data_IF_966392535472
#
_entry.id   IF_966392535472
#
_cell.length_a   1.000
_cell.length_b   1.000
_cell.length_c   1.000
_cell.angle_alpha   90.00
_cell.angle_beta   90.00
_cell.angle_gamma   90.00
#
_symmetry.space_group_name_H-M   'P 1'
#
loop_
_entity.id
_entity.type
_entity.pdbx_description
1 polymer ?
#
# COMPACT_ATOMS: atom_id res chain seq x y z
N UNK A 1 -10.57 -6.76 -35.80
CA UNK A 1 -10.80 -6.78 -34.63
C UNK A 1 -10.32 -7.37 -33.58
N UNK A 2 -9.23 -8.02 -33.94
CA UNK A 2 -8.48 -8.58 -32.60
C UNK A 2 -7.14 -7.64 -31.89
N UNK A 3 -6.95 -6.52 -32.38
CA UNK A 3 -6.03 -5.35 -31.74
C UNK A 3 -6.65 -4.58 -30.85
N UNK A 4 -7.95 -3.99 -30.85
CA UNK A 4 -7.99 -3.92 -29.20
C UNK A 4 -8.30 -4.12 -28.38
N UNK A 5 -9.14 -5.78 -27.89
CA UNK A 5 -8.72 -6.25 -26.75
C UNK A 5 -7.53 -6.38 -26.08
N UNK A 6 -6.16 -6.37 -26.54
CA UNK A 6 -5.23 -6.29 -25.79
C UNK A 6 -4.73 -5.27 -25.29
N UNK A 7 -5.14 -4.12 -26.07
CA UNK A 7 -4.66 -2.62 -25.30
C UNK A 7 -5.77 -2.45 -24.07
N UNK A 8 -6.84 -2.86 -24.01
CA UNK A 8 -7.18 -3.08 -22.21
C UNK A 8 -7.12 -3.64 -21.47
N UNK A 9 -7.00 -5.16 -21.97
CA UNK A 9 -5.86 -6.13 -21.00
C UNK A 9 -4.94 -5.37 -20.61
N UNK A 10 -4.07 -4.63 -21.39
CA UNK A 10 -2.11 -4.14 -20.62
C UNK A 10 -2.83 -2.80 -20.18
N UNK A 11 -3.93 -2.14 -20.35
CA UNK A 11 -4.40 -1.04 -19.34
C UNK A 11 -4.65 -1.31 -18.19
N UNK A 12 -5.41 -2.47 -18.01
CA UNK A 12 -6.07 -2.84 -16.66
C UNK A 12 -4.88 -3.61 -15.84
N UNK A 13 -4.38 -4.34 -16.67
CA UNK A 13 -2.71 -4.70 -15.89
C UNK A 13 -2.22 -3.94 -15.40
N UNK A 14 -2.05 -2.65 -15.83
CA UNK A 14 -0.68 -1.41 -15.46
C UNK A 14 -1.66 -0.95 -14.50
N UNK A 15 -2.95 -0.33 -14.30
CA UNK A 15 -3.58 -0.03 -13.51
C UNK A 15 -3.48 -1.08 -11.97
N UNK A 16 -4.02 -2.28 -12.12
CA UNK A 16 -3.86 -3.77 -10.77
C UNK A 16 -2.21 -3.68 -10.29
N UNK A 17 -1.38 -3.38 -11.19
CA UNK A 17 0.23 -3.33 -10.86
C UNK A 17 0.17 -2.11 -9.63
N UNK A 18 -0.27 -0.88 -10.29
CA UNK A 18 -0.42 0.20 -9.34
C UNK A 18 -0.80 0.08 -8.24
N UNK A 19 -2.48 -0.88 -7.83
CA UNK A 19 -3.19 -1.40 -7.39
C UNK A 19 -2.41 -1.98 -6.46
N UNK A 20 -1.68 -2.87 -6.76
CA UNK A 20 -1.28 -3.73 -5.89
C UNK A 20 -0.03 -3.40 -4.85
N UNK A 21 0.67 -2.64 -5.97
CA UNK A 21 1.53 -1.50 -4.51
C UNK A 21 1.37 -0.91 -4.00
N UNK A 22 0.43 0.13 -4.20
CA UNK A 22 0.19 0.82 -3.14
C UNK A 22 -0.47 0.19 -2.05
N UNK A 23 -1.52 -1.03 -2.20
CA UNK A 23 -1.84 -1.91 -1.41
C UNK A 23 -1.45 -2.63 0.06
N UNK A 24 -0.08 -2.98 -0.76
CA UNK A 24 0.65 -3.54 0.02
C UNK A 24 1.45 -2.36 1.00
N UNK A 25 2.54 -1.47 0.20
CA UNK A 25 3.01 -0.50 1.29
C UNK A 25 1.61 0.59 2.50
N UNK A 26 1.02 0.68 1.41
CA UNK A 26 -0.21 0.83 2.95
C UNK A 26 -0.48 0.14 3.93
N UNK A 27 -0.98 -1.33 3.51
CA UNK A 27 -0.82 -2.01 4.37
C UNK A 27 0.14 -2.41 5.51
N UNK A 28 1.62 -2.94 4.73
CA UNK A 28 3.02 -2.65 5.30
C UNK A 28 3.35 -1.51 6.50
N UNK A 29 3.13 -0.47 6.21
CA UNK A 29 3.40 0.85 6.25
C UNK A 29 2.33 1.10 7.88
N UNK A 30 1.22 1.33 7.83
CA UNK A 30 0.25 1.55 8.65
C UNK A 30 0.08 -0.08 9.76
N UNK A 31 0.43 -1.30 9.63
CA UNK A 31 0.68 -1.97 10.56
C UNK A 31 2.15 -1.67 10.90
N UNK A 32 2.96 -1.59 10.13
CA UNK A 32 4.01 -1.19 11.03
C UNK A 32 4.30 0.14 12.24
N UNK A 33 3.21 1.19 12.00
CA UNK A 33 2.86 1.91 12.93
C UNK A 33 2.41 1.71 14.20
N UNK A 34 1.47 0.63 13.60
CA UNK A 34 0.66 0.29 14.83
C UNK A 34 1.75 -0.91 15.67
N UNK A 35 2.07 -1.59 15.19
CA UNK A 35 3.53 -2.53 15.95
C UNK A 35 4.23 -1.58 16.71
N UNK A 36 4.78 -0.45 16.15
CA UNK A 36 5.76 0.21 16.90
C UNK A 36 5.10 0.84 17.95
N UNK A 37 4.27 1.13 17.68
CA UNK A 37 3.23 2.40 19.08
C UNK A 37 2.66 1.33 19.94
N UNK A 38 2.47 -0.07 19.77
CA UNK A 38 2.17 -1.29 20.84
C UNK A 38 3.44 -1.71 21.15
N UNK A 39 4.66 -1.69 20.52
CA UNK A 39 5.90 -1.69 21.38
C UNK A 39 6.53 -0.74 21.76
N UNK A 40 5.98 0.61 21.64
CA UNK A 40 6.46 1.40 22.51
C UNK A 40 5.08 1.87 23.89
N UNK A 41 4.69 0.52 24.51
CA UNK A 41 3.76 1.17 25.16
C UNK A 41 2.29 1.76 25.27
N UNK A 42 1.99 2.52 23.78
CA UNK A 42 0.76 3.46 23.54
C UNK A 42 -0.60 3.30 24.13
N UNK A 43 -1.30 3.76 24.17
CA UNK A 43 -2.22 4.12 23.97
C UNK A 43 -3.37 3.86 23.25
N UNK A 44 -4.33 2.90 22.90
CA UNK A 44 -5.18 2.52 21.59
C UNK A 44 -5.70 4.16 20.57
N UNK A 45 -5.95 5.11 21.56
CA UNK A 45 -5.98 6.76 21.05
C UNK A 45 -4.83 6.94 20.34
N UNK A 46 -3.88 7.11 21.00
CA UNK A 46 -2.49 7.21 20.07
C UNK A 46 -2.17 6.77 19.02
N UNK A 47 -2.84 5.07 19.08
CA UNK A 47 -2.44 4.06 17.74
C UNK A 47 -3.46 4.93 16.84
N UNK A 48 -4.50 5.57 16.78
CA UNK A 48 -5.28 5.66 15.90
C UNK A 48 -4.79 7.27 15.46
N UNK A 49 -4.66 8.11 16.19
CA UNK A 49 -4.35 9.08 15.33
C UNK A 49 -3.29 9.06 14.84
N UNK A 50 -2.32 8.03 14.93
CA UNK A 50 -0.96 8.30 14.60
C UNK A 50 -1.29 7.68 12.95
N UNK A 51 -2.16 6.40 13.41
CA UNK A 51 -2.12 5.37 12.55
C UNK A 51 -3.02 6.00 10.92
N UNK A 52 -3.86 6.71 11.49
CA UNK A 52 -4.70 7.70 10.42
C UNK A 52 -4.21 8.72 9.83
N UNK A 53 -3.32 9.30 10.84
CA UNK A 53 -2.28 10.82 10.38
C UNK A 53 -0.93 9.82 9.16
N UNK A 54 -0.62 8.67 9.69
CA UNK A 54 0.46 8.08 8.72
C UNK A 54 0.22 7.27 7.24
N UNK A 55 -1.62 6.78 7.52
CA UNK A 55 -2.21 6.40 6.80
C UNK A 55 -2.49 7.60 5.58
N UNK A 56 -2.94 8.83 5.32
CA UNK A 56 -3.35 9.87 5.15
C UNK A 56 -1.80 10.53 4.47
N UNK A 57 -1.34 10.87 5.17
CA UNK A 57 0.16 11.99 5.03
C UNK A 57 1.00 11.09 3.98
N UNK A 58 1.39 9.21 4.32
CA UNK A 58 2.58 8.46 3.34
C UNK A 58 1.95 8.39 2.37
N UNK A 59 0.11 8.21 1.96
CA UNK A 59 -0.34 7.61 1.14
C UNK A 59 0.01 8.62 0.37
N UNK A 60 -0.58 10.31 0.53
CA UNK A 60 -0.78 11.34 -0.18
C UNK A 60 0.99 11.38 -0.74
N UNK A 61 1.84 11.59 -0.13
CA UNK A 61 3.36 11.56 -0.79
C UNK A 61 3.42 10.53 -1.58
N UNK A 62 3.40 9.36 -1.38
CA UNK A 62 2.93 8.01 -2.33
C UNK A 62 2.65 8.34 -3.42
N UNK A 63 0.98 9.32 -3.76
CA UNK A 63 0.46 9.38 -4.77
C UNK A 63 1.61 10.72 -5.87
N UNK A 64 1.56 11.49 -4.61
CA UNK A 64 2.62 12.82 -5.59
C UNK A 64 3.96 12.23 -6.20
N UNK A 65 4.58 10.94 -5.32
CA UNK A 65 5.48 10.22 -5.76
C UNK A 65 5.50 9.27 -7.29
N UNK A 66 4.48 8.55 -7.07
CA UNK A 66 4.14 8.36 -8.86
C UNK A 66 3.46 9.24 -9.53
N UNK A 67 2.82 10.08 -9.08
CA UNK A 67 2.15 11.02 -10.40
C UNK A 67 3.88 11.86 -10.89
N UNK A 68 4.67 12.52 -10.23
CA UNK A 68 5.89 12.92 -10.71
C UNK A 68 6.79 12.14 -11.84
N UNK A 69 6.84 10.78 -11.03
CA UNK A 69 7.60 9.27 -11.51
C UNK A 69 6.79 9.09 -12.99
N UNK A 70 5.76 8.64 -13.44
CA UNK A 70 4.95 8.79 -14.45
C UNK A 70 4.70 9.89 -15.34
N UNK A 71 5.10 11.42 -14.50
CA UNK A 71 5.10 12.66 -15.55
C UNK A 71 6.74 12.72 -16.04
N UNK A 72 7.64 12.31 -15.22
CA UNK A 72 9.17 12.17 -15.57
C UNK A 72 9.18 11.31 -16.84
N UNK A 73 8.86 9.90 -16.84
CA UNK A 73 8.98 9.13 -17.59
C UNK A 73 7.80 9.27 -19.02
N UNK A 74 7.06 10.00 -18.41
CA UNK A 74 6.61 10.72 -20.10
C UNK A 74 7.22 11.91 -20.82
N UNK A 75 7.44 12.65 -19.74
CA UNK A 75 8.48 14.08 -20.61
C UNK A 75 9.61 13.39 -20.94
N UNK A 76 10.43 12.52 -20.93
CA UNK A 76 11.89 11.73 -21.06
C UNK A 76 11.07 10.94 -22.60
N UNK A 77 10.07 10.52 -22.53
CA UNK A 77 10.03 9.87 -23.70
C UNK A 77 9.26 10.55 -24.83
N UNK A 78 8.90 11.76 -24.51
CA UNK A 78 8.72 13.14 -25.19
C UNK A 78 9.82 13.64 -25.99
N UNK A 79 10.86 13.75 -24.99
CA UNK A 79 11.79 14.34 -25.63
C UNK A 79 12.92 13.27 -26.46
N UNK A 80 12.90 12.18 -26.57
CA UNK A 80 13.54 11.58 -27.05
C UNK A 80 12.67 10.23 -27.87
N UNK A 81 11.92 10.80 -28.73
CA UNK A 81 10.75 10.80 -29.37
C UNK A 81 11.12 11.47 -30.37
N UNK A 82 10.89 10.31 -32.01
CA UNK A 82 11.23 11.23 -33.44
C UNK A 82 10.36 11.46 -34.13
N UNK A 83 9.14 10.37 -34.01
CA UNK A 83 8.26 10.23 -34.98
C UNK A 83 7.08 10.47 -34.33
N UNK A 84 5.90 11.28 -34.57
CA UNK A 84 5.05 11.49 -34.48
C UNK A 84 3.99 10.46 -34.02
N UNK A 85 4.03 9.22 -34.14
CA UNK A 85 3.36 7.71 -34.01
C UNK A 85 3.65 7.76 -32.82
N UNK A 86 5.11 7.72 -32.12
CA UNK A 86 5.51 7.42 -30.97
C UNK A 86 5.40 8.45 -29.93
N UNK A 87 5.10 9.55 -30.12
CA UNK A 87 4.52 10.98 -29.47
C UNK A 87 3.10 10.36 -29.33
N UNK A 88 2.07 10.48 -30.11
CA UNK A 88 0.61 10.01 -30.12
C UNK A 88 0.43 8.66 -29.18
N UNK A 89 1.45 7.99 -29.08
CA UNK A 89 1.22 6.69 -28.23
C UNK A 89 2.16 6.95 -26.86
N UNK A 90 2.45 7.73 -26.60
CA UNK A 90 2.93 8.60 -25.34
C UNK A 90 1.97 8.75 -24.65
N UNK A 91 1.11 10.05 -25.48
CA UNK A 91 0.20 10.73 -24.89
C UNK A 91 -1.11 9.97 -24.31
N UNK A 92 -1.18 8.57 -24.79
CA UNK A 92 -2.33 8.13 -25.20
C UNK A 92 -2.07 6.90 -24.16
N UNK A 93 -0.64 6.04 -23.88
CA UNK A 93 -0.94 5.30 -22.59
C UNK A 93 -0.24 5.82 -21.64
N UNK A 94 0.58 7.10 -21.25
CA UNK A 94 0.67 7.90 -20.00
C UNK A 94 -0.15 8.52 -19.67
N UNK A 95 -1.14 8.39 -18.85
CA UNK A 95 -1.84 8.50 -17.73
C UNK A 95 -1.09 8.81 -16.31
N UNK A 96 -0.71 9.88 -16.53
CA UNK A 96 0.24 9.48 -14.71
C UNK A 96 -0.69 10.46 -13.62
N UNK A 97 -1.74 11.15 -13.92
CA UNK A 97 -2.81 11.20 -12.74
C UNK A 97 -3.48 10.05 -12.35
N UNK A 98 -4.20 9.25 -13.41
CA UNK A 98 -4.44 8.30 -13.02
C UNK A 98 -4.13 6.89 -12.17
N UNK A 99 -2.47 6.73 -12.69
CA UNK A 99 -1.67 6.25 -12.02
C UNK A 99 -1.64 6.44 -10.50
N UNK A 100 -1.64 7.77 -9.61
CA UNK A 100 -1.36 8.27 -9.00
C UNK A 100 -2.63 8.02 -7.81
N UNK A 101 -3.82 8.62 -8.78
CA UNK A 101 -5.14 8.09 -8.01
C UNK A 101 -5.35 6.76 -8.00
N UNK A 102 -4.96 5.78 -8.46
CA UNK A 102 -4.82 4.18 -8.22
C UNK A 102 -4.16 3.67 -6.62
N UNK A 103 -2.99 4.23 -6.87
CA UNK A 103 -1.97 4.04 -5.72
C UNK A 103 -2.34 4.82 -4.62
N UNK A 104 -3.23 6.12 -4.66
CA UNK A 104 -3.58 6.78 -3.80
C UNK A 104 -4.74 5.60 -2.56
N UNK A 105 -5.41 5.62 -3.68
CA UNK A 105 -7.30 5.03 -3.16
C UNK A 105 -6.80 3.61 -2.71
N UNK A 106 -5.70 2.79 -3.66
CA UNK A 106 -5.24 1.44 -3.17
C UNK A 106 -4.29 1.42 -1.80
N UNK A 107 -3.47 2.23 -1.33
CA UNK A 107 -3.37 2.55 0.00
C UNK A 107 -3.89 2.81 0.90
N UNK A 108 -4.60 3.63 0.77
CA UNK A 108 -6.08 4.21 1.75
C UNK A 108 -6.69 2.89 1.92
N UNK A 109 -7.14 2.18 1.07
CA UNK A 109 -8.49 0.53 1.16
C UNK A 109 -7.63 -0.40 1.90
N UNK A 110 -6.46 -0.63 1.48
CA UNK A 110 -6.24 -1.89 2.25
C UNK A 110 -5.21 -1.01 3.15
N UNK A 111 -4.29 -0.38 3.43
CA UNK A 111 -3.82 0.47 4.71
C UNK A 111 -4.53 0.85 6.04
N UNK A 112 -6.32 0.35 5.77
CA UNK A 112 -7.10 0.90 6.78
C UNK A 112 -7.18 -0.68 7.56
N UNK A 113 -6.58 -1.95 7.05
CA UNK A 113 -7.10 -2.97 7.71
C UNK A 113 -6.45 -2.85 8.79
N UNK A 114 -5.32 -2.61 9.20
CA UNK A 114 -4.50 -2.77 10.36
C UNK A 114 -5.13 -1.82 11.36
N UNK A 115 -5.90 -1.20 11.62
CA UNK A 115 -6.73 0.86 12.11
C UNK A 115 -8.17 -0.13 12.17
N UNK A 116 -8.73 -0.62 11.71
CA UNK A 116 -10.24 -1.40 11.96
C UNK A 116 -10.38 -2.10 12.99
N UNK A 117 -9.52 -2.65 13.84
CA UNK A 117 -9.65 -3.30 14.94
C UNK A 117 -9.82 -2.54 16.28
N UNK A 118 -8.61 -1.45 15.94
CA UNK A 118 -9.03 -0.58 16.72
C UNK A 118 -9.58 0.60 16.92
N UNK A 119 -10.05 1.08 15.57
CA UNK A 119 -11.44 1.77 15.22
C UNK A 119 -12.95 0.77 16.10
N UNK A 120 -12.87 -0.26 16.01
CA UNK A 120 -13.84 -1.21 16.73
C UNK A 120 -13.70 -0.81 18.20
N UNK A 121 -12.69 -1.46 18.17
CA UNK A 121 -12.54 -1.11 20.22
C UNK A 121 -13.08 0.01 20.70
N UNK A 122 -12.89 1.54 20.04
CA UNK A 122 -12.55 2.36 20.40
C UNK A 122 -14.41 3.11 20.74
N UNK A 123 -15.40 2.05 20.03
CA UNK A 123 -16.81 2.11 19.50
C UNK A 123 -17.61 1.13 20.60
N UNK A 124 -16.73 0.00 20.73
CA UNK A 124 -17.20 -1.00 21.49
C UNK A 124 -15.63 -2.21 22.18
N UNK A 125 -15.52 -1.46 23.29
CA UNK A 125 -14.11 -2.00 23.79
C UNK A 125 -14.23 -3.90 24.23
N UNK A 126 -13.17 -4.05 23.41
CA UNK A 126 -13.13 -5.33 23.44
C UNK A 126 -12.26 -6.02 24.42
N UNK A 127 -12.49 -6.55 25.20
CA UNK A 127 -12.11 -7.67 26.66
C UNK A 127 -10.92 -8.53 26.21
N UNK A 128 -10.32 -8.26 24.88
CA UNK A 128 -8.96 -8.82 24.59
C UNK A 128 -7.85 -8.41 23.80
N UNK A 129 -7.15 -9.27 23.22
CA UNK A 129 -6.06 -8.63 22.53
C UNK A 129 -6.36 -7.88 21.29
N UNK A 130 -6.55 -6.57 21.75
CA UNK A 130 -6.49 -5.70 20.46
C UNK A 130 -5.82 -5.48 19.16
N UNK A 131 -4.14 -5.80 19.67
CA UNK A 131 -3.30 -6.12 18.59
C UNK A 131 -3.24 -7.19 18.14
N UNK A 132 -3.60 -8.29 18.66
CA UNK A 132 -4.28 -10.03 17.74
C UNK A 132 -5.51 -9.34 16.93
N UNK A 133 -6.08 -9.00 17.21
CA UNK A 133 -7.56 -8.90 15.86
C UNK A 133 -6.65 -7.63 15.02
N UNK A 134 -6.10 -6.76 15.14
CA UNK A 134 -5.21 -5.79 14.24
C UNK A 134 -4.62 -6.71 13.33
N UNK A 135 -3.81 -7.47 13.85
CA UNK A 135 -2.90 -8.58 13.62
C UNK A 135 -3.53 -9.55 12.35
N UNK A 136 -5.33 -9.91 12.84
CA UNK A 136 -5.72 -10.94 11.87
C UNK A 136 -6.31 -9.86 10.65
N UNK A 137 -6.77 -8.95 11.09
CA UNK A 137 -7.21 -7.84 9.94
C UNK A 137 -6.19 -7.44 8.42
N UNK A 138 -4.82 -7.43 9.32
CA UNK A 138 -3.62 -7.17 8.45
C UNK A 138 -3.63 -8.58 7.67
N UNK A 139 -3.78 -9.59 7.68
CA UNK A 139 -3.51 -10.72 7.86
C UNK A 139 -4.47 -10.90 6.06
N UNK A 140 -5.55 -10.29 6.69
CA UNK A 140 -6.55 -10.58 5.69
C UNK A 140 -6.27 -9.82 4.30
N UNK A 141 -5.65 -8.51 4.73
CA UNK A 141 -5.09 -7.55 3.83
C UNK A 141 -4.35 -8.12 3.00
N UNK A 142 -2.98 -8.63 3.42
CA UNK A 142 -2.04 -9.21 2.98
C UNK A 142 -2.53 -10.41 1.90
N UNK A 143 -3.31 -11.32 2.46
CA UNK A 143 -3.92 -11.97 2.21
C UNK A 143 -4.55 -11.96 0.64
N UNK A 144 -5.18 -10.64 0.65
CA UNK A 144 -5.57 -10.33 -0.74
C UNK A 144 -5.28 -9.47 -1.77
N UNK A 145 -3.91 -8.54 -0.90
CA UNK A 145 -2.98 -7.85 -2.17
C UNK A 145 -1.84 -8.90 -2.46
N UNK A 146 -1.70 -9.82 -1.61
CA UNK A 146 -0.50 -10.78 -2.06
C UNK A 146 -1.66 -12.08 -3.16
N UNK A 147 -2.30 -12.25 -3.52
CA UNK A 147 -3.31 -12.69 -3.92
C UNK A 147 -2.89 -12.21 -5.38
N UNK A 148 -4.08 -11.03 -5.25
CA UNK A 148 -3.38 -9.99 -6.53
C UNK A 148 -2.41 -9.64 -7.10
N UNK A 149 -1.37 -9.85 -6.37
CA UNK A 149 0.28 -9.18 -6.54
C UNK A 149 0.52 -10.99 -7.75
N UNK A 150 0.24 -12.20 -7.19
CA UNK A 150 0.60 -13.51 -7.16
C UNK A 150 -0.40 -13.73 -8.99
N UNK A 151 -1.56 -12.75 -9.48
CA UNK A 151 -2.35 -12.88 -10.61
C UNK A 151 -1.52 -12.14 -11.62
N UNK A 152 -0.90 -11.00 -11.31
CA UNK A 152 -0.16 -10.07 -12.11
C UNK A 152 0.85 -10.44 -12.74
N UNK A 153 1.95 -11.20 -11.48
CA UNK A 153 2.76 -11.74 -11.86
C UNK A 153 2.84 -13.25 -12.12
N UNK A 154 2.30 -14.14 -13.05
CA UNK A 154 1.86 -15.22 -13.09
C UNK A 154 2.53 -16.50 -12.18
N UNK A 155 2.61 -16.14 -10.49
CA UNK A 155 3.62 -17.06 -10.12
C UNK A 155 2.15 -17.49 -8.67
N UNK A 156 2.64 -18.26 -8.14
CA UNK A 156 1.66 -18.92 -7.78
C UNK A 156 0.68 -18.53 -6.36
N UNK A 157 -0.30 -18.28 -6.00
CA UNK A 157 -1.01 -17.47 -5.19
C UNK A 157 -0.21 -17.25 -3.73
N UNK A 158 0.13 -19.14 -2.96
CA UNK A 158 0.35 -19.03 -2.16
C UNK A 158 1.74 -18.02 -1.62
N UNK A 159 2.78 -18.01 -2.82
CA UNK A 159 4.44 -17.73 -3.07
C UNK A 159 3.95 -16.35 -3.13
N UNK A 160 3.31 -15.28 -3.85
CA UNK A 160 2.83 -14.23 -3.26
C UNK A 160 2.44 -13.71 -2.24
N UNK A 161 1.09 -14.52 -1.67
CA UNK A 161 0.72 -14.34 -0.36
C UNK A 161 2.24 -14.30 0.65
N UNK A 162 2.79 -15.10 0.82
CA UNK A 162 4.04 -16.01 1.56
C UNK A 162 5.00 -14.43 1.78
N UNK A 163 5.19 -14.03 0.32
CA UNK A 163 6.36 -12.87 0.57
C UNK A 163 5.64 -11.74 1.35
N UNK A 164 4.30 -11.41 0.94
CA UNK A 164 3.43 -10.30 0.90
C UNK A 164 3.99 -10.03 3.07
N UNK A 165 3.29 -11.18 3.02
CA UNK A 165 3.01 -11.59 4.76
C UNK A 165 4.43 -11.41 5.69
N UNK A 166 5.66 -12.26 4.88
CA UNK A 166 7.08 -12.16 5.58
C UNK A 166 7.31 -10.31 5.56
N UNK A 167 7.05 -9.65 4.54
CA UNK A 167 7.46 -8.57 4.36
C UNK A 167 6.99 -7.91 5.52
N UNK A 168 5.75 -7.54 5.42
CA UNK A 168 4.99 -7.31 6.82
C UNK A 168 5.19 -7.26 7.98
N UNK A 169 5.42 -8.70 8.60
CA UNK A 169 5.94 -9.70 9.48
C UNK A 169 7.20 -8.45 10.35
N UNK A 170 8.29 -8.85 9.18
CA UNK A 170 9.58 -8.02 9.62
C UNK A 170 9.76 -6.87 9.31
N UNK A 171 8.38 -6.14 8.54
CA UNK A 171 8.24 -4.66 9.30
C UNK A 171 7.78 -4.33 10.47
N UNK A 172 6.96 -4.73 10.59
CA UNK A 172 6.06 -4.98 12.21
C UNK A 172 7.48 -5.29 13.33
N UNK A 173 8.10 -6.10 13.19
CA UNK A 173 8.93 -6.74 13.80
C UNK A 173 9.83 -5.71 14.15
N UNK A 174 10.65 -4.93 13.10
CA UNK A 174 11.37 -4.19 13.44
C UNK A 174 10.63 -2.96 14.06
N UNK A 175 9.72 -1.80 13.85
CA UNK A 175 9.48 -1.39 14.44
C UNK A 175 8.56 -1.57 15.80
N UNK A 176 8.14 -2.63 16.11
CA UNK A 176 8.02 -2.77 17.49
C UNK A 176 8.85 -3.21 18.48
N UNK A 177 9.99 -3.55 18.09
CA UNK A 177 11.51 -3.44 19.32
C UNK A 177 11.63 -1.90 18.96
N UNK A 178 11.91 -1.36 17.73
CA UNK A 178 12.43 -0.01 18.00
C UNK A 178 11.31 0.71 18.76
N UNK A 179 10.36 0.54 18.66
CA UNK A 179 8.96 1.36 19.38
C UNK A 179 9.46 1.21 20.95
N UNK A 180 9.62 -0.11 21.05
CA UNK A 180 9.80 -0.40 22.94
C UNK A 180 11.73 0.17 22.95
N UNK A 181 12.29 0.23 22.03
CA UNK A 181 13.29 0.77 22.61
C UNK A 181 13.51 2.10 23.03
N UNK A 182 13.09 2.84 22.08
CA UNK A 182 12.50 4.47 21.86
C UNK A 182 12.17 4.83 23.39
N UNK A 183 10.74 3.99 23.73
CA UNK A 183 9.96 4.05 25.16
C UNK A 183 11.18 3.68 26.01
N UNK A 184 11.92 3.04 25.93
CA UNK A 184 13.18 2.47 27.45
C UNK A 184 14.19 3.68 27.24
N UNK A 185 14.29 4.68 26.32
CA UNK A 185 15.48 5.54 26.12
C UNK A 185 14.25 7.10 27.10
N UNK A 186 13.51 7.14 26.42
CA UNK A 186 13.06 8.36 26.70
C UNK A 186 11.94 8.65 28.49
N UNK A 187 11.49 7.69 28.74
CA UNK A 187 10.55 7.10 30.08
C UNK A 187 12.13 7.02 31.08
#
# INVERSE_FOLDING_TARGET
MASSTSHIYQKIEKYLGEFVYGGIDGCVTTFAVVAGSVGANLDSSIIIILGFANLLADGFAMSVGAYLSAKTEKDNGLKYASKQEDIDQLERNFNPLGKSIVTYISFLLIGIFPLLAYVFDYISPIKANVFLYSSICTGIGFVIVGSLKSYINHIAIWKGVAETLLLGILAAIVSYYVGGFIEGVIS
#
